data_IF_670990565053
#
_entry.id   IF_670990565053
#
_cell.length_a   1.000
_cell.length_b   1.000
_cell.length_c   1.000
_cell.angle_alpha   90.00
_cell.angle_beta   90.00
_cell.angle_gamma   90.00
#
_symmetry.space_group_name_H-M   'P 1'
#
loop_
_entity.id
_entity.type
_entity.pdbx_description
1 polymer ?
#
# COMPACT_ATOMS: atom_id res chain seq x y z
N UNK A 1 -12.44 -26.43 -64.32
CA UNK A 1 -11.59 -26.68 -62.69
C UNK A 1 -10.03 -27.01 -62.73
N UNK A 2 -9.54 -26.01 -62.20
CA UNK A 2 -9.77 -25.43 -60.84
C UNK A 2 -9.26 -26.63 -60.15
N UNK A 3 -7.54 -26.37 -59.23
CA UNK A 3 -7.60 -27.28 -57.89
C UNK A 3 -5.96 -28.28 -58.18
N UNK A 4 -5.48 -28.39 -58.25
CA UNK A 4 -4.31 -28.97 -57.69
C UNK A 4 -3.18 -28.40 -57.96
N UNK A 5 -2.74 -27.65 -56.61
CA UNK A 5 -1.27 -26.86 -56.52
C UNK A 5 -1.45 -26.38 -54.76
N UNK A 6 -0.87 -26.17 -54.07
CA UNK A 6 -0.37 -25.57 -52.72
C UNK A 6 -1.27 -26.43 -51.53
N UNK A 7 -0.96 -27.41 -51.00
CA UNK A 7 -0.98 -28.23 -49.80
C UNK A 7 0.37 -28.38 -49.20
N UNK A 8 1.16 -27.37 -49.08
CA UNK A 8 2.39 -27.43 -48.81
C UNK A 8 2.81 -25.91 -47.09
N UNK A 9 1.54 -25.48 -47.64
CA UNK A 9 1.61 -24.14 -46.51
C UNK A 9 0.33 -23.83 -45.68
N UNK A 10 0.26 -24.75 -44.62
CA UNK A 10 -1.09 -24.79 -43.53
C UNK A 10 -0.57 -25.59 -42.56
N UNK A 11 0.87 -25.65 -42.35
CA UNK A 11 1.12 -26.81 -40.61
C UNK A 11 2.12 -25.72 -40.22
N UNK A 12 2.41 -24.59 -40.26
CA UNK A 12 3.11 -23.77 -39.28
C UNK A 12 2.44 -22.58 -38.84
N UNK A 13 1.22 -22.22 -38.53
CA UNK A 13 0.76 -21.66 -37.81
C UNK A 13 -0.72 -21.90 -36.37
N UNK A 14 0.20 -22.70 -35.26
CA UNK A 14 -0.04 -22.98 -34.22
C UNK A 14 0.59 -23.39 -33.05
N UNK A 15 1.92 -22.23 -32.61
CA UNK A 15 3.13 -22.54 -31.79
C UNK A 15 3.20 -20.94 -31.23
N UNK A 16 2.73 -20.30 -30.54
CA UNK A 16 2.71 -19.66 -29.42
C UNK A 16 2.13 -18.51 -29.52
N UNK A 17 1.54 -18.68 -28.62
CA UNK A 17 0.59 -17.58 -27.99
C UNK A 17 0.96 -17.98 -26.61
N UNK A 18 1.39 -17.71 -26.00
CA UNK A 18 2.11 -18.03 -24.32
C UNK A 18 2.52 -16.48 -24.40
N UNK A 19 1.85 -15.81 -23.00
CA UNK A 19 2.22 -15.20 -22.20
C UNK A 19 2.69 -13.80 -22.26
N UNK A 20 2.02 -12.67 -23.49
CA UNK A 20 2.75 -11.70 -22.89
C UNK A 20 2.16 -10.60 -22.55
N UNK A 21 2.20 -10.80 -20.88
CA UNK A 21 1.96 -10.07 -20.22
C UNK A 21 1.76 -8.44 -20.84
N UNK A 22 0.87 -8.26 -21.48
CA UNK A 22 0.49 -6.78 -22.12
C UNK A 22 1.23 -5.70 -21.30
N UNK A 23 2.53 -4.99 -21.24
CA UNK A 23 2.84 -3.78 -20.65
C UNK A 23 0.98 -2.80 -21.09
N UNK A 24 0.90 -2.86 -19.71
CA UNK A 24 -0.08 -1.54 -19.32
C UNK A 24 0.66 -0.47 -20.19
N UNK A 25 0.47 0.93 -20.67
CA UNK A 25 0.82 1.64 -20.60
C UNK A 25 0.89 2.60 -18.92
N UNK A 26 2.01 2.38 -18.34
CA UNK A 26 2.02 3.18 -17.03
C UNK A 26 1.08 4.64 -17.03
N UNK A 27 1.76 5.68 -18.52
CA UNK A 27 1.34 6.93 -18.53
C UNK A 27 -0.46 6.79 -18.34
N UNK A 28 -0.76 5.75 -18.58
CA UNK A 28 -2.58 6.44 -18.22
C UNK A 28 -2.84 6.26 -16.53
N UNK A 29 -2.30 5.64 -15.78
CA UNK A 29 -2.50 5.90 -14.28
C UNK A 29 -1.57 7.09 -13.48
N UNK A 30 -0.35 7.43 -14.26
CA UNK A 30 -0.05 9.06 -13.99
C UNK A 30 -0.92 10.04 -13.98
N UNK A 31 -1.73 10.13 -15.39
CA UNK A 31 -3.13 10.64 -15.85
C UNK A 31 -4.25 10.86 -14.53
N UNK A 32 -4.69 10.09 -14.11
CA UNK A 32 -5.59 9.98 -12.55
C UNK A 32 -5.39 11.39 -12.13
N UNK A 33 -6.99 11.46 -11.64
CA UNK A 33 -7.05 13.13 -11.06
C UNK A 33 -6.95 12.66 -9.40
N UNK A 34 -5.57 12.48 -9.14
CA UNK A 34 -5.13 11.88 -7.97
C UNK A 34 -4.14 13.73 -7.89
N UNK A 35 -3.73 13.73 -5.99
CA UNK A 35 -3.15 14.38 -5.88
C UNK A 35 -1.99 14.06 -4.22
N UNK A 36 -0.87 14.09 -4.21
CA UNK A 36 -0.57 13.84 -2.86
C UNK A 36 -0.39 14.43 -1.66
N UNK A 37 -0.43 13.84 -0.60
CA UNK A 37 -0.22 15.24 0.48
C UNK A 37 1.23 15.67 0.71
N UNK A 38 0.95 16.46 1.83
CA UNK A 38 2.88 17.13 1.67
C UNK A 38 1.86 17.76 3.14
N UNK A 39 3.28 17.05 3.79
CA UNK A 39 3.43 17.58 5.43
C UNK A 39 4.13 18.59 5.43
N UNK A 40 4.22 19.66 6.45
CA UNK A 40 4.96 20.36 6.72
C UNK A 40 5.37 20.50 8.83
N UNK A 41 4.99 19.54 8.94
CA UNK A 41 5.27 19.97 10.42
C UNK A 41 4.52 18.27 11.06
N UNK A 42 5.53 17.65 10.88
CA UNK A 42 5.57 16.06 12.03
C UNK A 42 5.74 16.26 13.44
N UNK A 43 6.34 17.57 14.40
CA UNK A 43 6.32 17.67 15.50
C UNK A 43 7.64 17.31 16.18
N UNK A 44 8.44 16.09 15.04
CA UNK A 44 9.95 15.70 15.29
C UNK A 44 11.05 16.24 15.96
N UNK A 45 11.31 17.51 15.49
CA UNK A 45 12.16 18.68 15.94
C UNK A 45 11.04 19.49 16.73
N UNK A 46 10.03 19.25 17.79
CA UNK A 46 9.45 19.99 19.04
C UNK A 46 10.01 19.20 20.17
N UNK A 47 9.44 18.10 19.79
CA UNK A 47 9.37 16.84 21.45
C UNK A 47 8.92 15.25 20.34
N UNK A 48 8.89 14.23 21.02
CA UNK A 48 8.16 13.04 21.44
C UNK A 48 6.85 13.03 21.50
N UNK A 49 6.44 13.40 22.54
CA UNK A 49 5.01 14.27 22.76
C UNK A 49 4.40 14.93 21.68
N UNK A 50 4.92 16.06 21.21
CA UNK A 50 4.67 16.88 20.09
C UNK A 50 4.50 15.69 18.65
N UNK A 51 5.11 15.36 18.84
CA UNK A 51 5.25 14.44 17.55
C UNK A 51 3.67 13.58 17.82
N UNK A 52 3.85 12.72 18.95
CA UNK A 52 2.50 11.70 18.78
C UNK A 52 0.94 12.65 19.50
N UNK A 53 1.18 13.36 19.44
CA UNK A 53 0.35 14.41 19.18
C UNK A 53 -0.38 14.50 17.97
N UNK A 54 0.75 15.37 16.67
CA UNK A 54 0.75 15.37 15.38
C UNK A 54 0.03 13.88 14.75
N UNK A 55 0.46 13.03 15.25
CA UNK A 55 0.25 11.85 15.06
C UNK A 55 -0.90 11.17 14.91
N UNK A 56 -1.57 11.53 16.42
CA UNK A 56 -3.11 11.03 16.83
C UNK A 56 -3.75 12.08 15.62
N UNK A 57 -3.59 12.93 15.52
CA UNK A 57 -4.32 14.30 14.72
C UNK A 57 -4.47 13.28 13.17
N UNK A 58 -3.00 13.51 12.83
CA UNK A 58 -3.24 12.48 10.85
C UNK A 58 -3.96 10.84 11.17
N UNK A 59 -3.81 10.41 12.37
CA UNK A 59 -5.03 8.97 12.20
C UNK A 59 -6.08 9.11 12.20
N UNK A 60 -6.54 10.33 12.75
CA UNK A 60 -8.10 11.18 12.74
C UNK A 60 -8.08 11.28 11.10
N UNK A 61 -7.23 12.23 10.50
CA UNK A 61 -7.56 12.76 9.36
C UNK A 61 -7.85 11.84 8.42
N UNK A 62 -6.74 10.72 8.81
CA UNK A 62 -6.56 9.73 7.49
C UNK A 62 -7.82 8.52 7.36
N UNK A 63 -8.23 8.70 8.29
CA UNK A 63 -9.27 8.12 8.43
C UNK A 63 -10.87 8.71 8.08
N UNK A 64 -10.97 9.81 8.01
CA UNK A 64 -11.89 11.21 7.86
C UNK A 64 -11.58 11.44 6.44
N UNK A 65 -10.54 11.29 5.31
CA UNK A 65 -10.12 11.74 4.35
C UNK A 65 -10.53 10.16 3.52
N UNK A 66 -10.16 9.15 4.37
CA UNK A 66 -10.34 7.71 3.34
C UNK A 66 -12.16 7.61 3.10
N UNK A 67 -12.78 7.83 4.16
CA UNK A 67 -14.32 7.66 4.60
C UNK A 67 -15.08 9.10 3.86
N UNK A 68 -14.77 10.33 3.80
CA UNK A 68 -15.44 11.29 2.91
C UNK A 68 -15.12 11.90 1.66
N UNK A 69 -13.56 11.43 1.39
CA UNK A 69 -12.93 11.93 0.24
C UNK A 69 -12.09 11.25 -0.88
N UNK A 70 -12.60 9.60 -0.08
CA UNK A 70 -11.78 8.27 -1.12
C UNK A 70 -10.76 8.21 -1.05
N UNK A 71 -9.86 9.15 -0.16
CA UNK A 71 -8.26 9.35 -0.40
C UNK A 71 -7.83 7.25 0.33
N UNK A 72 -6.83 6.72 -0.48
CA UNK A 72 -6.08 5.86 -0.50
C UNK A 72 -4.74 6.28 -0.01
N UNK A 73 -4.26 4.66 0.51
CA UNK A 73 -3.17 4.58 1.10
C UNK A 73 -2.48 3.63 -0.13
N UNK A 74 -1.19 3.97 -0.59
CA UNK A 74 -0.55 2.58 -1.35
C UNK A 74 1.35 3.39 -0.94
N UNK A 75 1.53 2.55 0.37
CA UNK A 75 2.52 2.45 0.44
C UNK A 75 3.92 1.09 -0.15
N UNK A 76 4.46 1.74 -0.69
CA UNK A 76 5.32 0.73 -2.09
C UNK A 76 7.06 1.21 -1.60
N UNK A 77 7.17 1.30 -0.09
CA UNK A 77 8.21 1.71 0.73
C UNK A 77 9.57 0.73 0.22
N UNK A 78 9.19 -0.83 0.48
CA UNK A 78 9.90 -1.47 0.15
C UNK A 78 10.16 -2.18 -1.18
N UNK A 79 9.93 -1.02 -2.52
CA UNK A 79 10.10 -1.22 -3.84
C UNK A 79 10.83 0.42 -3.97
N UNK A 80 11.01 1.00 -3.05
CA UNK A 80 11.66 2.34 -2.96
C UNK A 80 13.08 2.25 -4.20
N UNK A 81 14.02 2.74 -4.73
CA UNK A 81 15.18 2.68 -5.19
C UNK A 81 16.27 3.24 -4.45
N UNK A 82 17.20 2.59 -4.04
CA UNK A 82 17.92 2.85 -3.49
C UNK A 82 19.37 3.19 -3.63
N UNK A 83 19.26 3.08 -5.22
CA UNK A 83 21.07 3.10 -5.86
C UNK A 83 20.32 4.01 -7.45
N UNK A 84 21.65 4.45 -8.22
CA UNK A 84 20.63 5.16 -9.40
C UNK A 84 20.39 3.84 -10.57
N UNK A 85 20.98 2.53 -10.18
CA UNK A 85 20.36 1.16 -10.48
C UNK A 85 18.96 0.70 -11.12
N UNK A 86 18.50 1.54 -9.47
CA UNK A 86 17.03 1.02 -9.91
C UNK A 86 17.14 -0.27 -8.61
N UNK A 87 17.88 -0.69 -7.94
CA UNK A 87 17.68 -1.84 -7.19
C UNK A 87 16.96 -1.68 -5.74
N UNK A 88 15.71 -2.26 -5.43
CA UNK A 88 14.78 -2.05 -4.91
C UNK A 88 15.01 -2.33 -3.04
N UNK A 89 14.62 -1.03 -2.34
CA UNK A 89 14.94 -1.22 -0.99
C UNK A 89 14.92 -2.56 -0.17
N UNK A 90 14.11 -3.52 -0.66
CA UNK A 90 13.74 -4.97 -0.03
C UNK A 90 15.14 -5.48 -0.71
N UNK A 91 15.70 -5.96 -1.80
CA UNK A 91 16.88 -6.47 -2.51
C UNK A 91 18.13 -6.26 -1.24
N UNK A 92 17.87 -4.98 -0.49
CA UNK A 92 19.03 -4.76 0.75
C UNK A 92 18.55 -5.22 2.01
N UNK A 93 17.37 -5.87 2.10
CA UNK A 93 16.79 -6.82 3.32
C UNK A 93 17.25 -8.01 3.44
N UNK A 94 17.70 -8.77 4.60
CA UNK A 94 17.92 -10.29 4.99
C UNK A 94 17.24 -10.73 5.69
N UNK A 95 16.10 -11.09 5.47
CA UNK A 95 14.28 -11.56 6.42
C UNK A 95 15.20 -12.95 6.61
N UNK A 96 14.49 -13.32 7.48
CA UNK A 96 14.53 -14.66 8.20
C UNK A 96 13.78 -15.61 7.58
N UNK A 97 12.68 -15.14 6.84
CA UNK A 97 12.07 -16.10 5.61
C UNK A 97 12.40 -15.34 4.46
N UNK A 98 12.13 -16.04 3.19
CA UNK A 98 12.25 -16.00 1.94
C UNK A 98 11.36 -14.46 1.65
N UNK A 99 12.21 -13.62 0.51
CA UNK A 99 11.97 -12.12 0.53
C UNK A 99 10.70 -12.02 -0.15
N UNK A 100 10.34 -13.10 -0.64
CA UNK A 100 9.20 -12.98 -1.52
C UNK A 100 7.66 -12.84 -0.26
N UNK A 101 8.06 -13.32 0.77
CA UNK A 101 7.28 -13.75 1.35
C UNK A 101 7.59 -12.44 2.72
N UNK A 102 8.17 -12.37 3.10
CA UNK A 102 9.15 -11.53 4.08
C UNK A 102 8.07 -10.30 4.05
N UNK A 103 7.93 -9.57 5.46
CA UNK A 103 7.40 -8.46 5.58
C UNK A 103 8.17 -6.99 5.06
N UNK A 104 9.49 -7.29 5.71
CA UNK A 104 10.83 -5.99 4.81
C UNK A 104 11.26 -6.63 3.96
N UNK A 105 10.25 -7.41 2.81
CA UNK A 105 10.36 -8.11 1.66
C UNK A 105 9.45 -7.79 0.75
N UNK A 106 9.36 -8.73 -0.39
CA UNK A 106 8.37 -7.99 -1.64
C UNK A 106 6.78 -7.93 -1.03
N UNK A 107 6.56 -7.06 -0.50
CA UNK A 107 5.42 -6.88 0.33
C UNK A 107 5.17 -4.91 0.23
N UNK A 108 3.91 -4.81 0.20
CA UNK A 108 3.29 -3.69 -0.01
C UNK A 108 2.24 -3.43 1.30
N UNK A 109 2.12 -2.32 1.88
CA UNK A 109 0.74 -2.14 2.66
C UNK A 109 -0.12 -0.97 1.28
N UNK A 110 -1.59 -0.96 1.55
CA UNK A 110 -2.43 -0.52 1.06
C UNK A 110 -3.76 0.06 1.80
N UNK A 111 -4.32 0.92 1.67
CA UNK A 111 -5.87 1.00 2.36
C UNK A 111 -6.98 0.14 2.07
N UNK A 112 -7.88 -0.10 2.18
CA UNK A 112 -9.14 -0.80 0.90
C UNK A 112 -9.44 0.40 -0.35
N UNK A 113 -9.91 1.65 0.01
CA UNK A 113 -9.65 2.54 -1.05
C UNK A 113 -9.36 2.40 -2.12
N UNK A 114 -7.70 1.80 -1.84
CA UNK A 114 -6.91 1.61 -3.12
C UNK A 114 -7.78 0.86 -4.26
N UNK A 115 -8.36 -0.17 -4.10
CA UNK A 115 -8.96 -1.00 -4.96
C UNK A 115 -9.93 -0.53 -5.50
N UNK A 116 -10.28 1.02 -5.83
CA UNK A 116 -11.56 1.27 -6.17
C UNK A 116 -10.72 1.51 -7.51
N UNK A 117 -9.36 2.13 -7.53
CA UNK A 117 -8.42 2.37 -8.35
C UNK A 117 -7.78 1.16 -9.26
N UNK A 118 -7.46 0.29 -8.60
CA UNK A 118 -6.35 -1.17 -8.94
C UNK A 118 -7.43 -2.13 -8.21
N UNK A 119 -8.29 -2.95 -9.10
CA UNK A 119 -8.99 -3.98 -8.36
C UNK A 119 -8.43 -5.31 -8.53
N UNK A 120 -8.79 -6.26 -7.91
CA UNK A 120 -7.86 -7.59 -7.90
C UNK A 120 -9.24 -8.52 -7.98
N UNK A 121 -9.03 -9.43 -8.11
CA UNK A 121 -9.65 -10.82 -8.43
C UNK A 121 -8.93 -11.87 -7.05
N UNK A 122 -9.65 -12.07 -6.13
CA UNK A 122 -9.31 -12.98 -5.22
C UNK A 122 -9.80 -14.67 -6.31
N UNK A 123 -9.07 -15.80 -5.48
CA UNK A 123 -9.15 -17.23 -6.00
C UNK A 123 -10.50 -17.45 -5.92
N UNK A 124 -11.47 -17.09 -5.16
CA UNK A 124 -12.54 -17.93 -4.50
C UNK A 124 -13.48 -17.38 -5.48
N UNK A 125 -12.94 -15.87 -6.28
CA UNK A 125 -13.99 -14.85 -7.16
C UNK A 125 -15.15 -14.03 -5.95
N UNK A 126 -14.92 -14.14 -4.65
CA UNK A 126 -16.00 -13.61 -4.35
C UNK A 126 -15.23 -12.07 -3.90
N UNK A 127 -16.08 -10.83 -3.60
CA UNK A 127 -15.58 -9.99 -3.22
C UNK A 127 -14.48 -9.71 -2.28
N UNK A 128 -13.08 -8.97 -2.50
CA UNK A 128 -12.58 -8.46 -1.58
C UNK A 128 -12.99 -8.17 -0.35
N UNK A 129 -13.68 -6.86 -0.50
CA UNK A 129 -15.03 -6.01 0.71
C UNK A 129 -15.25 -7.17 1.62
N UNK A 130 -15.99 -8.58 0.93
CA UNK A 130 -16.71 -8.85 2.10
C UNK A 130 -15.88 -10.28 2.90
N UNK A 131 -14.58 -10.26 2.52
CA UNK A 131 -13.36 -10.82 2.87
C UNK A 131 -12.63 -10.02 4.16
N UNK A 132 -12.64 -8.63 4.10
CA UNK A 132 -11.53 -8.09 5.04
C UNK A 132 -12.08 -7.94 6.19
N UNK A 133 -11.47 -8.39 7.56
CA UNK A 133 -12.03 -8.45 8.55
C UNK A 133 -11.61 -6.81 9.76
N UNK A 134 -12.59 -6.42 10.08
CA UNK A 134 -12.38 -5.28 10.28
C UNK A 134 -12.31 -4.91 11.84
N UNK A 135 -11.49 -5.85 12.50
CA UNK A 135 -11.01 -6.36 13.99
C UNK A 135 -9.51 -6.02 14.12
N UNK A 136 -9.71 -5.35 15.48
CA UNK A 136 -8.64 -4.56 15.97
C UNK A 136 -7.69 -5.31 15.93
N UNK A 137 -7.74 -6.73 16.65
CA UNK A 137 -6.69 -7.71 16.83
C UNK A 137 -6.36 -8.45 15.31
N UNK A 138 -6.50 -7.88 14.40
CA UNK A 138 -6.75 -8.89 13.00
C UNK A 138 -6.17 -8.04 11.84
N UNK A 139 -4.89 -8.40 11.64
CA UNK A 139 -4.05 -8.18 9.93
C UNK A 139 -4.67 -8.60 8.95
N UNK A 140 -4.76 -8.04 7.93
CA UNK A 140 -5.07 -8.64 6.48
C UNK A 140 -4.58 -8.82 5.75
N UNK A 141 -4.36 -9.72 4.94
CA UNK A 141 -2.83 -9.95 4.27
C UNK A 141 -3.24 -10.91 2.45
N UNK A 142 -3.26 -10.13 1.67
CA UNK A 142 -3.24 -10.34 0.44
C UNK A 142 -2.20 -11.53 0.13
N UNK A 143 -2.12 -12.61 -0.33
CA UNK A 143 -1.50 -13.71 -0.64
C UNK A 143 -1.53 -14.12 -1.77
N UNK A 144 -0.82 -13.94 -3.09
CA UNK A 144 -0.56 -14.43 -4.33
C UNK A 144 -0.80 -16.12 -4.40
N UNK A 145 -1.91 -16.72 -5.04
CA UNK A 145 -2.35 -18.08 -4.85
C UNK A 145 -0.75 -18.89 -5.34
N UNK A 146 0.34 -18.63 -5.80
CA UNK A 146 1.68 -18.85 -5.96
C UNK A 146 2.43 -19.71 -4.12
N UNK A 147 2.54 -18.42 -3.69
CA UNK A 147 2.75 -18.56 -2.43
C UNK A 147 1.90 -19.51 -1.06
N UNK A 148 0.51 -20.49 -1.78
CA UNK A 148 -0.36 -20.78 -0.89
C UNK A 148 0.88 -22.01 0.08
N UNK A 149 1.74 -22.41 -0.49
CA UNK A 149 2.36 -23.59 0.42
C UNK A 149 3.24 -22.98 1.49
N UNK A 150 3.23 -21.63 1.27
CA UNK A 150 3.92 -21.08 2.35
C UNK A 150 3.43 -20.40 3.52
N UNK A 151 2.40 -20.93 2.93
CA UNK A 151 0.96 -20.07 4.25
C UNK A 151 1.78 -20.01 5.79
N UNK A 152 2.33 -21.30 6.19
CA UNK A 152 2.60 -21.34 7.78
C UNK A 152 3.60 -20.36 8.12
N UNK A 153 5.04 -20.52 7.60
CA UNK A 153 6.01 -19.15 7.48
C UNK A 153 5.57 -17.68 7.13
N UNK A 154 4.94 -17.51 6.40
CA UNK A 154 3.75 -16.44 6.14
C UNK A 154 3.08 -16.11 7.65
N UNK A 155 2.16 -17.01 7.66
CA UNK A 155 1.22 -16.81 9.16
C UNK A 155 2.21 -16.00 10.32
N UNK A 156 3.43 -16.80 10.48
CA UNK A 156 4.49 -16.77 11.44
C UNK A 156 4.79 -15.46 11.50
N UNK A 157 5.45 -15.14 10.08
CA UNK A 157 6.48 -13.68 9.99
C UNK A 157 5.96 -12.74 10.20
N UNK A 158 4.07 -12.86 9.54
CA UNK A 158 3.06 -11.78 9.51
C UNK A 158 2.59 -11.26 11.04
N UNK A 159 2.13 -12.22 11.49
CA UNK A 159 2.06 -12.11 12.71
C UNK A 159 2.75 -11.84 14.12
N UNK A 160 4.12 -11.76 14.13
CA UNK A 160 5.35 -11.35 14.62
C UNK A 160 5.97 -9.81 13.86
N UNK A 161 5.93 -9.50 12.64
CA UNK A 161 5.44 -8.24 12.18
C UNK A 161 4.10 -7.31 12.97
N UNK A 162 3.25 -8.25 12.82
CA UNK A 162 1.57 -7.05 12.98
C UNK A 162 2.01 -6.91 14.64
N UNK A 163 2.52 -8.06 15.56
CA UNK A 163 2.91 -7.51 17.14
C UNK A 163 3.94 -6.59 16.95
N UNK A 164 5.24 -6.27 16.20
CA UNK A 164 5.88 -5.59 16.65
C UNK A 164 4.70 -3.75 16.14
N UNK A 165 3.98 -3.61 15.02
CA UNK A 165 3.70 -2.42 14.34
C UNK A 165 2.39 -1.87 15.64
N UNK A 166 1.77 -3.13 16.37
CA UNK A 166 0.87 -2.72 17.06
C UNK A 166 0.74 -2.54 18.60
N UNK A 167 2.00 -3.48 18.79
CA UNK A 167 2.21 -3.40 20.69
C UNK A 167 4.03 -2.71 20.95
N UNK A 168 4.53 -3.50 20.16
CA UNK A 168 6.24 -3.35 20.50
C UNK A 168 6.25 -1.57 20.21
N UNK A 169 6.30 -1.22 19.04
CA UNK A 169 6.10 0.35 18.51
C UNK A 169 5.46 1.18 19.22
N UNK A 170 3.83 0.58 19.62
CA UNK A 170 3.19 1.45 20.51
C UNK A 170 3.98 2.11 21.79
N UNK A 171 4.20 0.61 22.09
CA UNK A 171 4.68 0.70 23.47
C UNK A 171 5.82 1.50 23.30
N UNK A 172 6.82 2.01 22.78
CA UNK A 172 8.03 2.55 22.64
C UNK A 172 7.40 3.55 22.47
N UNK A 173 6.84 4.49 21.64
CA UNK A 173 6.50 5.83 21.06
C UNK A 173 5.69 6.17 22.66
N UNK A 174 4.91 5.67 23.10
CA UNK A 174 4.22 6.28 24.66
C UNK A 174 5.59 6.24 25.52
N UNK A 175 6.31 5.52 25.67
CA UNK A 175 7.44 5.43 26.37
C UNK A 175 8.28 7.20 26.02
N UNK A 176 8.69 6.74 24.93
CA UNK A 176 9.52 8.11 24.43
C UNK A 176 8.63 9.53 24.73
N UNK A 177 7.52 9.36 24.78
CA UNK A 177 6.39 10.45 24.93
C UNK A 177 6.00 10.39 26.53
N UNK A 178 6.87 9.75 27.17
CA UNK A 178 6.47 9.81 29.34
C UNK A 178 5.03 9.43 29.21
N UNK A 179 4.17 8.67 28.34
CA UNK A 179 2.87 8.34 28.77
C UNK A 179 3.11 6.61 29.35
N UNK A 180 2.41 6.87 30.42
CA UNK A 180 2.37 5.28 31.32
C UNK A 180 1.52 4.17 30.62
N UNK A 181 0.47 4.60 29.52
CA UNK A 181 -0.17 3.28 29.18
C UNK A 181 0.17 2.72 27.73
N UNK A 182 0.24 1.07 28.34
CA UNK A 182 0.93 -0.30 27.65
C UNK A 182 -0.23 -0.60 26.99
N UNK A 183 0.18 -1.54 25.94
CA UNK A 183 -1.00 -2.25 25.51
C UNK A 183 -0.50 -3.65 26.10
N UNK A 184 -1.08 -4.70 26.91
CA UNK A 184 -1.09 -5.69 27.66
C UNK A 184 -1.21 -7.14 26.54
N UNK A 185 -0.98 -6.92 24.91
CA UNK A 185 -1.81 -7.50 24.16
C UNK A 185 -0.26 -8.53 24.24
N UNK A 186 -0.55 -9.96 23.85
CA UNK A 186 0.49 -11.36 23.42
C UNK A 186 0.51 -11.15 21.87
N UNK A 187 1.12 -11.99 21.61
CA UNK A 187 1.19 -12.21 20.07
C UNK A 187 0.20 -12.92 19.72
N UNK A 188 0.24 -13.71 20.18
CA UNK A 188 -0.81 -15.09 20.39
C UNK A 188 -2.45 -14.52 20.45
N UNK A 189 -2.56 -13.16 20.48
CA UNK A 189 -4.04 -12.80 20.47
C UNK A 189 -3.94 -12.08 19.10
N UNK A 190 -3.09 -11.98 18.20
CA UNK A 190 -2.68 -11.38 17.22
C UNK A 190 -3.38 -12.49 16.00
N UNK A 191 -4.17 -12.11 15.30
CA UNK A 191 -4.84 -12.94 14.11
C UNK A 191 -3.69 -12.23 12.33
N UNK A 192 -3.85 -13.09 11.58
CA UNK A 192 -3.53 -12.81 10.46
C UNK A 192 -4.14 -13.57 9.27
N UNK A 193 -5.63 -12.55 8.57
CA UNK A 193 -6.45 -13.28 7.77
C UNK A 193 -6.00 -13.23 6.26
N UNK A 194 -5.66 -13.95 6.06
CA UNK A 194 -5.20 -14.23 4.64
C UNK A 194 -6.12 -14.67 3.62
N UNK A 195 -6.08 -13.84 2.69
CA UNK A 195 -6.78 -13.22 1.27
C UNK A 195 -6.04 -14.07 0.13
N UNK A 196 -6.58 -14.92 0.01
CA UNK A 196 -5.91 -15.72 -1.39
C UNK A 196 -6.35 -15.28 -3.18
N UNK A 197 -5.20 -14.34 -3.68
CA UNK A 197 -5.84 -13.77 -4.85
C UNK A 197 -4.93 -14.47 -6.06
N UNK A 198 -5.33 -13.98 -7.16
CA UNK A 198 -5.08 -14.47 -8.46
C UNK A 198 -3.64 -14.47 -8.47
N UNK A 199 -2.40 -15.70 -9.03
CA UNK A 199 -1.50 -14.56 -9.76
C UNK A 199 -1.48 -14.00 -10.80
N UNK A 200 -0.17 -12.87 -10.88
CA UNK A 200 0.27 -12.45 -12.04
C UNK A 200 -0.32 -10.99 -12.29
N UNK A 201 -0.89 -10.79 -11.07
CA UNK A 201 -1.63 -10.07 -10.67
C UNK A 201 -0.25 -8.13 -10.05
N UNK A 202 -1.35 -6.85 -10.69
CA UNK A 202 -0.34 -5.76 -11.07
C UNK A 202 -0.77 -4.75 -9.95
N UNK A 203 -0.22 -4.09 -9.29
CA UNK A 203 -0.49 -3.09 -7.84
C UNK A 203 0.70 -2.15 -8.90
N UNK A 204 -0.18 -0.78 -8.62
CA UNK A 204 0.45 0.57 -8.96
C UNK A 204 0.69 1.14 -7.85
N UNK A 205 2.20 1.75 -7.90
CA UNK A 205 2.80 2.86 -7.00
C UNK A 205 2.39 4.08 -7.88
N UNK A 206 2.28 4.98 -6.85
CA UNK A 206 2.08 6.43 -7.52
C UNK A 206 3.27 7.33 -7.04
N UNK A 207 4.25 6.82 -7.12
CA UNK A 207 5.54 7.06 -6.71
C UNK A 207 6.92 6.72 -7.79
N UNK A 208 6.86 7.40 -8.17
CA UNK A 208 8.23 7.09 -9.51
C UNK A 208 9.81 6.85 -9.08
N UNK A 209 9.88 7.00 -7.68
CA UNK A 209 11.05 5.90 -6.90
C UNK A 209 10.76 4.87 -6.46
N UNK A 210 9.49 4.13 -6.67
CA UNK A 210 9.02 3.16 -6.31
C UNK A 210 8.96 1.91 -7.50
N UNK A 211 9.53 0.99 -7.46
CA UNK A 211 9.62 -0.47 -8.46
C UNK A 211 9.97 0.28 -10.40
N UNK A 212 10.89 1.21 -10.26
CA UNK A 212 11.21 1.90 -11.16
C UNK A 212 11.58 1.35 -12.38
N UNK A 213 12.34 0.13 -12.59
CA UNK A 213 12.31 -0.82 -13.46
C UNK A 213 11.10 -1.52 -14.24
N UNK A 214 9.94 -1.26 -13.30
CA UNK A 214 9.20 -1.81 -14.21
C UNK A 214 7.69 -1.03 -14.34
N UNK A 215 8.39 0.31 -14.39
CA UNK A 215 7.34 1.54 -14.91
C UNK A 215 6.26 1.75 -13.56
N UNK A 216 6.93 1.65 -12.56
CA UNK A 216 5.92 1.92 -11.30
C UNK A 216 4.75 0.81 -10.65
N UNK A 217 5.12 -0.52 -11.41
CA UNK A 217 4.19 -1.52 -11.20
C UNK A 217 4.61 -2.90 -10.67
N UNK A 218 4.11 -3.12 -9.63
CA UNK A 218 4.78 -4.45 -8.74
C UNK A 218 3.89 -5.79 -9.37
N UNK A 219 4.23 -6.86 -9.53
CA UNK A 219 3.81 -8.20 -9.66
C UNK A 219 3.94 -9.23 -8.50
N UNK A 220 2.58 -9.38 -8.40
CA UNK A 220 2.44 -10.52 -7.18
C UNK A 220 3.41 -10.16 -5.75
N UNK A 221 2.82 -8.75 -4.93
CA UNK A 221 3.81 -8.81 -3.96
C UNK A 221 2.35 -9.41 -2.70
N UNK A 222 3.29 -9.41 -1.49
CA UNK A 222 2.41 -9.33 -0.35
C UNK A 222 1.73 -8.34 -0.02
N UNK A 223 0.67 -8.16 0.28
CA UNK A 223 0.05 -6.71 0.26
C UNK A 223 -0.84 -7.40 1.67
N UNK A 224 -0.44 -5.96 2.66
CA UNK A 224 -0.76 -5.77 3.72
C UNK A 224 -2.52 -4.95 3.67
N UNK A 225 -3.40 -5.19 4.65
CA UNK A 225 -4.68 -4.04 4.00
C UNK A 225 -4.45 -3.27 5.79
N UNK A 226 -4.29 -2.04 5.47
CA UNK A 226 -4.32 -1.30 6.62
C UNK A 226 -5.79 -0.83 7.18
N UNK A 227 -6.48 -1.09 8.06
CA UNK A 227 -7.56 -0.80 8.61
C UNK A 227 -6.96 -0.06 9.50
N UNK A 228 -6.44 0.82 10.09
CA UNK A 228 -6.60 1.51 11.23
C UNK A 228 -5.76 1.16 12.29
N UNK A 229 -5.83 -0.28 12.32
CA UNK A 229 -5.54 -1.14 13.77
C UNK A 229 -4.19 -1.12 14.00
N UNK A 230 -2.69 -0.30 13.73
CA UNK A 230 -1.81 -0.50 14.33
C UNK A 230 -1.26 0.93 14.80
N UNK A 231 -0.18 1.78 15.63
CA UNK A 231 -0.36 2.83 16.08
C UNK A 231 -0.03 3.98 15.27
N UNK A 232 -0.82 5.25 15.97
CA UNK A 232 -0.73 6.51 14.87
C UNK A 232 0.37 6.82 14.17
N UNK A 233 1.51 6.43 14.74
CA UNK A 233 2.72 6.64 13.85
C UNK A 233 2.67 6.32 12.14
N UNK A 234 1.91 5.17 12.26
CA UNK A 234 2.09 4.79 10.58
C UNK A 234 1.24 5.28 10.33
N UNK A 235 -0.05 5.58 10.28
CA UNK A 235 -0.93 6.66 9.67
C UNK A 235 -0.55 8.10 9.13
N UNK A 236 0.69 8.72 10.24
CA UNK A 236 1.71 9.81 9.96
C UNK A 236 2.41 9.65 9.46
N UNK A 237 3.03 8.26 9.24
CA UNK A 237 3.52 8.01 7.73
C UNK A 237 3.18 8.63 6.58
N UNK A 238 1.94 7.37 6.53
CA UNK A 238 1.10 7.61 5.29
C UNK A 238 1.07 9.25 4.85
N UNK A 239 0.27 9.69 5.82
CA UNK A 239 -0.07 11.07 5.27
C UNK A 239 0.99 11.74 5.03
N UNK A 240 2.15 11.82 5.00
CA UNK A 240 3.44 12.07 5.06
C UNK A 240 3.57 12.00 3.35
N UNK A 241 3.54 10.59 3.13
CA UNK A 241 4.16 9.92 1.85
C UNK A 241 3.53 9.00 0.91
N UNK A 242 2.68 8.85 1.09
CA UNK A 242 1.93 7.59 0.92
C UNK A 242 0.35 7.53 0.77
N UNK A 243 0.28 8.97 0.88
CA UNK A 243 -1.85 9.18 0.82
C UNK A 243 -2.02 10.00 -0.32
N UNK A 244 -2.71 9.27 -0.97
CA UNK A 244 -3.22 9.89 -2.38
C UNK A 244 -5.03 10.37 -2.55
N UNK A 245 -4.74 11.25 -3.07
CA UNK A 245 -6.34 12.47 -2.87
C UNK A 245 -7.14 12.79 -4.04
N UNK A 246 -8.02 11.39 -4.53
CA UNK A 246 -8.67 11.94 -5.58
C UNK A 246 -9.56 12.97 -5.43
N UNK A 247 -9.52 13.81 -7.07
CA UNK A 247 -10.20 15.49 -7.36
C UNK A 247 -10.15 15.40 -8.68
N UNK A 248 -11.38 16.12 -9.16
CA UNK A 248 -11.19 16.18 -10.51
C UNK A 248 -11.28 18.27 -10.76
N UNK A 249 -11.11 18.78 -9.07
CA UNK A 249 -10.81 20.04 -9.38
C UNK A 249 -9.97 20.80 -10.52
N UNK A 250 -8.84 20.10 -10.97
CA UNK A 250 -8.21 20.79 -12.07
C UNK A 250 -6.77 21.23 -11.35
N UNK A 251 -6.71 21.57 -9.81
CA UNK A 251 -5.92 22.44 -9.50
C UNK A 251 -4.89 21.65 -7.96
N UNK A 252 -3.95 21.33 -7.37
CA UNK A 252 -3.87 21.29 -6.33
C UNK A 252 -4.81 21.98 -5.08
N UNK A 253 -4.95 23.56 -5.19
CA UNK A 253 -5.53 24.33 -4.70
C UNK A 253 -6.63 24.48 -4.69
N UNK A 254 -7.18 23.55 -5.50
CA UNK A 254 -8.65 23.35 -5.25
C UNK A 254 -9.29 22.16 -5.14
N UNK A 255 -8.49 21.30 -5.30
CA UNK A 255 -8.07 19.99 -4.40
C UNK A 255 -8.53 19.83 -3.05
N UNK A 256 -7.10 20.89 -2.44
CA UNK A 256 -7.19 20.89 -1.31
C UNK A 256 -8.29 21.89 -0.54
N UNK A 257 -8.95 22.71 -0.71
CA UNK A 257 -10.24 23.51 -0.74
C UNK A 257 -11.51 22.03 -0.37
N UNK A 258 -11.22 21.43 -1.30
CA UNK A 258 -12.52 20.31 -0.83
C UNK A 258 -12.09 19.09 0.21
N UNK A 259 -10.54 18.61 0.90
CA UNK A 259 -10.55 18.27 2.17
C UNK A 259 -10.27 18.98 3.04
N UNK A 260 -10.18 20.64 3.01
CA UNK A 260 -10.03 21.33 4.26
C UNK A 260 -10.49 21.64 5.16
N UNK A 261 -11.83 21.36 4.72
CA UNK A 261 -13.24 21.07 6.16
C UNK A 261 -12.58 19.78 7.27
N UNK A 262 -12.35 18.62 6.66
CA UNK A 262 -11.99 17.38 7.21
C UNK A 262 -10.19 17.91 8.10
N UNK A 263 -9.20 18.51 7.24
CA UNK A 263 -8.22 19.29 7.85
C UNK A 263 -8.48 19.97 9.15
N UNK A 264 -9.30 21.00 9.23
CA UNK A 264 -9.97 21.61 10.34
C UNK A 264 -10.46 21.33 11.36
N UNK A 265 -11.21 19.98 10.85
CA UNK A 265 -11.85 19.89 12.02
C UNK A 265 -10.71 18.17 12.92
N UNK A 266 -9.81 18.16 12.03
CA UNK A 266 -8.80 17.05 13.01
C UNK A 266 -7.31 17.89 13.59
N UNK A 267 -7.73 19.24 13.36
CA UNK A 267 -6.95 20.27 14.01
C UNK A 267 -5.55 19.92 13.52
N UNK A 268 -5.57 19.42 12.24
CA UNK A 268 -3.91 19.39 11.48
C UNK A 268 -3.88 20.25 10.44
N UNK A 269 -4.49 21.50 10.70
CA UNK A 269 -3.99 22.62 9.35
C UNK A 269 -2.58 23.58 9.55
N UNK A 270 -1.68 23.27 10.66
CA UNK A 270 -0.28 23.14 10.76
C UNK A 270 0.35 21.93 9.88
N UNK A 271 0.06 21.36 9.88
CA UNK A 271 0.47 20.27 9.22
C UNK A 271 0.70 19.38 7.86
N UNK A 272 -1.00 20.07 7.53
CA UNK A 272 -0.93 19.15 5.63
C UNK A 272 -1.49 20.91 5.38
N UNK A 273 -1.00 21.63 4.47
CA UNK A 273 -1.03 22.73 4.26
C UNK A 273 -0.98 22.76 2.62
N UNK A 274 -0.68 21.67 2.13
CA UNK A 274 -0.87 21.89 0.41
C UNK A 274 -0.97 20.48 -0.14
N UNK A 275 -1.79 20.19 -1.28
CA UNK A 275 -1.56 19.31 -1.97
C UNK A 275 -0.93 19.13 -3.34
N UNK A 276 0.08 18.31 -4.02
CA UNK A 276 0.83 18.29 -4.77
C UNK A 276 0.17 17.26 -6.22
N UNK A 277 0.43 17.28 -7.37
CA UNK A 277 0.59 16.76 -7.97
C UNK A 277 0.86 15.52 -8.34
N UNK A 278 0.76 14.09 -8.67
CA UNK A 278 1.64 12.83 -9.00
C UNK A 278 3.11 12.85 -9.33
N UNK A 279 3.31 13.86 -10.45
CA UNK A 279 4.20 14.17 -11.20
C UNK A 279 4.53 15.72 -11.37
N UNK A 280 5.72 15.86 -10.66
CA UNK A 280 6.11 18.08 -10.74
C UNK A 280 6.28 17.86 -12.63
N UNK A 281 5.64 18.60 -13.03
CA UNK A 281 5.39 19.30 -14.44
C UNK A 281 6.78 20.42 -14.91
#
# INVERSE_FOLDING_TARGET
MKRILEWAALLAALLALTGCAGKEPADSKWEEPLYRTVVYNSGEDESDAKYLEIALRSQKLLALLEEKAGAFVMDAYNYQTVDDEGTPLYAMNSPEVPIEIAPAGMSVQVSWEYFKWNPIETVDGSKLTEQIVLDDLTLNLLVPEQYRDMEQEILEAWRDYFYFEKVEAGNYYNEIAGREERLGITEDQLTVNIIYVKDGQRYFTYRSDCASSDGSWITDPLVQIYTGNTHCNYAHSFLTQWTYIPSEAGSPEKAYKEIAPYILECGAQESLKELRPLRNK
#
